data_IF_954294331232
#
_entry.id   IF_954294331232
#
_cell.length_a   1.000
_cell.length_b   1.000
_cell.length_c   1.000
_cell.angle_alpha   90.00
_cell.angle_beta   90.00
_cell.angle_gamma   90.00
#
_symmetry.space_group_name_H-M   'P 1'
#
loop_
_entity.id
_entity.type
_entity.pdbx_description
1 polymer ?
#
# COMPACT_ATOMS: atom_id res chain seq x y z
N UNK A 1 70.64 -19.41 -23.77
CA UNK A 1 70.51 -18.18 -22.86
C UNK A 1 69.17 -18.13 -23.22
N UNK A 2 68.58 -18.37 -21.55
CA UNK A 2 68.23 -17.07 -21.07
C UNK A 2 66.73 -16.44 -21.39
N UNK A 3 65.34 -16.43 -20.76
CA UNK A 3 65.81 -15.61 -19.66
C UNK A 3 64.40 -16.08 -18.36
N UNK A 4 64.52 -16.25 -17.12
CA UNK A 4 64.02 -16.83 -16.11
C UNK A 4 63.69 -15.00 -15.92
N UNK A 5 61.79 -15.11 -16.24
CA UNK A 5 61.18 -13.83 -15.72
C UNK A 5 60.63 -14.02 -14.03
N UNK A 6 61.64 -13.72 -12.92
CA UNK A 6 60.59 -13.88 -11.65
C UNK A 6 59.90 -12.59 -11.53
N UNK A 7 58.16 -13.29 -11.52
CA UNK A 7 57.35 -11.90 -11.50
C UNK A 7 57.10 -11.82 -9.63
N UNK A 8 57.80 -10.65 -9.78
CA UNK A 8 57.52 -9.78 -8.38
C UNK A 8 56.28 -9.94 -8.27
N UNK A 9 55.77 -10.38 -6.71
CA UNK A 9 54.33 -10.38 -6.31
C UNK A 9 54.36 -8.74 -5.94
N UNK A 10 53.92 -7.94 -6.10
CA UNK A 10 53.43 -6.34 -5.65
C UNK A 10 52.05 -6.20 -5.43
N UNK A 11 51.81 -6.17 -3.88
CA UNK A 11 50.63 -6.04 -3.68
C UNK A 11 49.59 -4.80 -3.92
N UNK A 12 48.97 -4.81 -5.20
CA UNK A 12 48.40 -3.64 -5.65
C UNK A 12 46.65 -4.01 -6.22
N UNK A 13 46.17 -4.94 -5.52
CA UNK A 13 44.79 -5.32 -6.41
C UNK A 13 43.86 -4.90 -4.98
N UNK A 14 44.09 -4.82 -4.04
CA UNK A 14 43.39 -4.51 -2.66
C UNK A 14 42.06 -2.76 -3.06
N UNK A 15 43.38 -2.15 -3.96
CA UNK A 15 42.59 -0.55 -4.05
C UNK A 15 41.18 -0.51 -5.37
N UNK A 16 41.55 -1.51 -6.28
CA UNK A 16 40.71 -1.30 -7.53
C UNK A 16 39.18 -2.15 -7.32
N UNK A 17 39.16 -3.65 -6.19
CA UNK A 17 38.08 -4.03 -5.71
C UNK A 17 37.42 -2.80 -5.15
N UNK A 18 37.97 -2.07 -4.19
CA UNK A 18 36.98 -1.23 -3.30
C UNK A 18 36.15 -0.12 -4.70
N UNK A 19 36.93 0.12 -5.10
CA UNK A 19 36.49 1.25 -6.13
C UNK A 19 35.14 0.59 -7.22
N UNK A 20 35.39 -0.71 -7.59
CA UNK A 20 34.21 -1.38 -7.88
C UNK A 20 32.86 -1.43 -7.14
N UNK A 21 33.13 -1.83 -5.95
CA UNK A 21 32.07 -2.29 -5.20
C UNK A 21 31.11 -0.86 -4.82
N UNK A 22 32.40 0.61 -4.91
CA UNK A 22 31.59 1.71 -4.52
C UNK A 22 30.78 2.45 -5.80
N UNK A 23 30.81 1.72 -7.10
CA UNK A 23 30.32 1.61 -8.15
C UNK A 23 28.91 0.75 -7.67
N UNK A 24 28.80 0.23 -7.30
CA UNK A 24 27.74 -0.19 -7.14
C UNK A 24 26.89 0.15 -6.12
N UNK A 25 27.00 1.37 -5.14
CA UNK A 25 25.87 1.86 -4.33
C UNK A 25 24.40 2.60 -5.64
N UNK A 26 24.83 2.50 -6.76
CA UNK A 26 23.93 3.22 -7.04
C UNK A 26 22.94 2.53 -7.93
N UNK A 27 22.74 1.26 -7.89
CA UNK A 27 21.56 0.52 -8.32
C UNK A 27 20.39 0.69 -7.25
N UNK A 28 20.06 1.98 -8.07
CA UNK A 28 18.86 2.16 -6.68
C UNK A 28 17.56 1.60 -6.28
N UNK A 29 17.37 1.47 -5.11
CA UNK A 29 15.86 1.24 -4.83
C UNK A 29 15.42 2.89 -5.34
N UNK A 30 14.98 2.25 -6.80
CA UNK A 30 13.56 2.74 -7.06
C UNK A 30 12.47 2.31 -6.33
N UNK A 31 12.10 3.14 -5.32
CA UNK A 31 10.82 2.89 -4.47
C UNK A 31 9.87 3.49 -5.34
N UNK A 32 9.35 2.35 -6.58
CA UNK A 32 8.52 3.07 -7.42
C UNK A 32 7.16 2.91 -6.87
N UNK A 33 6.34 4.18 -6.94
CA UNK A 33 5.52 4.39 -6.04
C UNK A 33 4.38 3.23 -6.74
N UNK A 34 3.99 2.24 -6.45
CA UNK A 34 2.85 1.47 -7.25
C UNK A 34 1.49 2.24 -6.74
N UNK A 35 0.67 1.77 -7.91
CA UNK A 35 -0.58 2.51 -7.75
C UNK A 35 -1.94 1.63 -6.82
N UNK A 36 -2.76 2.17 -6.03
CA UNK A 36 -3.74 1.41 -5.19
C UNK A 36 -4.31 0.58 -5.70
N UNK A 37 -4.75 -0.61 -5.64
CA UNK A 37 -6.14 -1.65 -6.05
C UNK A 37 -6.44 -2.24 -4.99
N UNK A 38 -7.73 -2.41 -4.95
CA UNK A 38 -8.24 -2.66 -3.84
C UNK A 38 -8.82 -4.05 -3.84
N UNK A 39 -9.05 -5.03 -2.80
CA UNK A 39 -9.57 -5.99 -3.18
C UNK A 39 -11.30 -5.25 -3.10
N UNK A 40 -11.80 -6.46 -3.44
CA UNK A 40 -13.76 -6.65 -3.42
C UNK A 40 -14.19 -6.49 -2.31
N UNK A 41 -15.05 -5.19 -2.18
CA UNK A 41 -15.63 -5.30 -0.57
C UNK A 41 -16.36 -6.33 -0.77
N UNK A 42 -16.78 -6.91 0.24
CA UNK A 42 -17.81 -7.91 0.76
C UNK A 42 -19.03 -7.35 1.68
N UNK A 43 -20.20 -7.93 1.66
CA UNK A 43 -21.25 -7.34 2.05
C UNK A 43 -22.32 -8.08 2.73
N UNK A 44 -22.47 -8.32 3.89
CA UNK A 44 -23.56 -9.54 4.49
C UNK A 44 -24.66 -9.16 3.46
N UNK A 45 -25.40 -10.68 2.88
CA UNK A 45 -26.18 -10.48 1.97
C UNK A 45 -27.59 -10.72 3.35
N UNK A 46 -27.96 -11.11 4.67
CA UNK A 46 -28.93 -10.87 6.03
C UNK A 46 -28.47 -9.66 6.86
N UNK A 47 -28.99 -8.67 5.90
CA UNK A 47 -28.74 -7.35 7.18
C UNK A 47 -30.23 -7.14 7.27
N UNK A 48 -30.61 -7.16 8.69
CA UNK A 48 -31.98 -6.11 8.98
C UNK A 48 -31.32 -4.69 9.57
N UNK A 49 -32.82 -3.69 9.95
CA UNK A 49 -33.15 -3.17 10.47
C UNK A 49 -32.86 -2.47 11.83
N UNK A 50 -32.30 -1.82 11.76
CA UNK A 50 -31.57 -1.66 13.45
C UNK A 50 -30.13 -2.41 13.93
N UNK A 51 -29.80 -3.45 12.91
CA UNK A 51 -28.43 -3.89 13.38
C UNK A 51 -27.10 -2.90 13.17
N UNK A 52 -25.94 -2.90 13.52
CA UNK A 52 -24.73 -2.75 13.16
C UNK A 52 -24.11 -3.79 11.96
N UNK A 53 -23.65 -2.73 10.96
CA UNK A 53 -22.90 -3.46 9.78
C UNK A 53 -21.68 -2.66 10.30
N UNK A 54 -20.32 -2.94 9.60
CA UNK A 54 -18.74 -2.79 9.05
C UNK A 54 -18.58 -3.42 7.59
N UNK A 55 -18.94 -1.89 7.03
CA UNK A 55 -18.07 -2.39 5.68
C UNK A 55 -16.68 -2.16 5.88
N UNK A 56 -15.88 -3.02 5.19
CA UNK A 56 -14.24 -3.22 5.44
C UNK A 56 -13.92 -2.77 3.46
N UNK A 57 -13.40 -2.20 3.12
CA UNK A 57 -12.36 -2.07 1.90
C UNK A 57 -10.65 -2.16 2.21
N UNK A 58 -9.72 -2.83 1.67
CA UNK A 58 -8.42 -2.91 2.12
C UNK A 58 -7.74 -3.20 0.57
N UNK A 59 -6.81 -2.33 0.52
CA UNK A 59 -5.40 -2.41 -0.44
C UNK A 59 -5.12 -3.85 -1.09
N UNK A 60 -5.28 -4.34 -1.77
CA UNK A 60 -4.48 -5.01 -2.35
C UNK A 60 -2.96 -5.09 -2.73
N UNK A 61 -2.77 -4.00 -3.66
CA UNK A 61 -1.15 -3.75 -3.97
C UNK A 61 -1.64 -1.96 -3.82
N UNK A 62 -0.32 -1.39 -3.73
CA UNK A 62 -0.41 0.08 -3.88
C UNK A 62 1.02 0.38 -2.64
N UNK A 63 1.15 1.66 -3.05
CA UNK A 63 2.09 1.89 -1.66
C UNK A 63 1.89 2.90 -0.86
N UNK A 64 2.22 2.88 0.41
CA UNK A 64 1.38 3.85 1.79
C UNK A 64 2.24 5.35 1.33
N UNK A 65 2.10 5.99 2.06
CA UNK A 65 0.52 6.78 2.69
C UNK A 65 -0.56 6.53 1.68
N UNK A 66 -1.71 5.84 1.81
CA UNK A 66 -2.84 6.15 0.78
C UNK A 66 -4.11 6.50 1.69
N UNK A 67 -4.92 7.67 1.42
CA UNK A 67 -6.11 8.33 1.50
C UNK A 67 -7.61 7.41 1.05
N UNK A 68 -8.06 7.13 2.10
CA UNK A 68 -9.66 6.30 1.59
C UNK A 68 -10.61 7.66 1.75
N UNK A 69 -11.39 7.32 0.31
CA UNK A 69 -12.81 8.54 0.42
C UNK A 69 -14.19 7.03 -0.10
N UNK A 70 -15.06 7.57 1.09
CA UNK A 70 -15.98 6.27 1.07
C UNK A 70 -17.30 7.09 0.03
N UNK A 71 -18.17 6.52 -0.54
CA UNK A 71 -19.51 7.42 -1.31
C UNK A 71 -20.53 6.30 -1.29
N UNK A 72 -21.63 7.08 -1.37
CA UNK A 72 -23.09 6.47 -1.38
C UNK A 72 -23.46 6.98 -2.35
N UNK A 73 -24.66 6.44 -2.94
CA UNK A 73 -25.29 6.57 -4.32
C UNK A 73 -24.05 7.25 -5.12
N UNK A 74 -23.28 7.86 -5.03
CA UNK A 74 -21.95 8.60 -6.53
C UNK A 74 -21.62 10.19 -5.15
N UNK A 75 -22.09 10.05 -4.05
CA UNK A 75 -22.07 11.06 -3.29
C UNK A 75 -20.70 11.06 -2.09
N UNK A 76 -19.51 11.42 -1.83
CA UNK A 76 -18.87 11.36 -0.60
C UNK A 76 -19.46 11.41 0.66
N UNK A 77 -19.32 10.52 1.44
CA UNK A 77 -20.32 10.57 2.59
C UNK A 77 -19.20 11.18 3.90
N UNK A 78 -19.59 12.50 4.21
CA UNK A 78 -19.00 13.59 4.93
C UNK A 78 -19.63 13.37 6.81
N UNK A 79 -18.71 13.40 7.52
CA UNK A 79 -18.54 13.71 9.08
C UNK A 79 -20.15 13.84 9.03
N UNK A 80 -20.49 14.90 8.74
CA UNK A 80 -22.16 15.10 9.18
C UNK A 80 -23.11 14.62 8.49
N UNK A 81 -22.64 13.72 7.31
CA UNK A 81 -24.01 12.49 7.07
C UNK A 81 -24.13 11.37 7.78
N UNK A 82 -25.71 11.55 7.99
CA UNK A 82 -26.43 10.48 9.29
C UNK A 82 -25.78 9.11 8.57
N UNK A 83 -24.93 8.81 7.70
CA UNK A 83 -24.72 7.37 6.75
C UNK A 83 -23.69 6.37 7.74
N UNK A 84 -22.79 7.42 8.68
CA UNK A 84 -21.85 6.56 9.48
C UNK A 84 -20.69 7.11 10.09
N UNK A 85 -19.79 6.41 10.09
CA UNK A 85 -19.01 6.65 10.42
C UNK A 85 -17.27 5.74 10.02
N UNK A 86 -16.41 6.12 9.61
CA UNK A 86 -15.24 6.17 9.17
C UNK A 86 -13.73 6.16 9.54
N UNK A 87 -12.88 4.84 9.79
CA UNK A 87 -11.69 4.75 10.00
C UNK A 87 -10.79 4.52 9.09
N UNK A 88 -10.07 5.04 9.11
CA UNK A 88 -8.46 4.40 7.90
C UNK A 88 -7.50 4.44 8.69
N UNK A 89 -6.53 3.33 7.94
CA UNK A 89 -5.37 2.76 9.04
C UNK A 89 -4.76 1.51 7.91
N UNK A 90 -3.32 2.37 7.71
CA UNK A 90 -2.49 0.96 7.20
C UNK A 90 -2.85 0.76 5.78
N UNK A 91 -3.51 1.17 5.01
CA UNK A 91 -4.22 0.17 3.84
C UNK A 91 -5.57 -0.33 3.89
N UNK A 92 -6.18 0.05 4.72
CA UNK A 92 -7.59 -0.24 5.01
C UNK A 92 -8.33 1.41 5.51
N UNK A 93 -9.94 0.72 5.13
CA UNK A 93 -10.65 1.89 5.74
C UNK A 93 -11.84 0.76 5.87
N UNK A 94 -12.54 1.19 7.55
CA UNK A 94 -13.75 0.57 7.76
C UNK A 94 -14.98 1.81 8.44
N UNK A 95 -15.78 1.46 7.35
CA UNK A 95 -17.30 2.33 7.23
C UNK A 95 -18.27 2.07 8.42
N UNK A 96 -18.33 2.34 9.56
CA UNK A 96 -19.12 1.66 10.53
C UNK A 96 -20.60 2.21 10.68
N UNK A 97 -21.69 1.32 10.20
CA UNK A 97 -23.17 2.09 10.63
C UNK A 97 -23.74 1.56 11.61
N UNK A 98 -23.66 2.17 13.07
CA UNK A 98 -24.12 1.19 14.17
C UNK A 98 -25.75 0.92 14.45
N UNK A 99 -26.56 1.48 13.29
CA UNK A 99 -28.11 1.13 13.18
C UNK A 99 -28.11 1.38 12.01
N UNK A 100 -28.56 0.16 11.31
CA UNK A 100 -29.31 0.07 9.90
C UNK A 100 -30.78 1.05 9.73
N UNK A 101 -30.66 1.59 8.75
CA UNK A 101 -31.99 2.26 8.70
C UNK A 101 -31.79 2.52 6.98
N UNK A 102 -33.50 3.10 6.41
CA UNK A 102 -33.83 3.37 5.08
C UNK A 102 -32.88 4.49 3.97
N UNK A 103 -32.26 4.99 5.03
CA UNK A 103 -30.98 5.92 4.23
C UNK A 103 -30.00 5.20 3.94
N UNK A 104 -29.64 4.15 4.95
CA UNK A 104 -28.30 3.40 4.42
C UNK A 104 -28.34 2.71 3.47
N UNK A 105 -29.66 2.15 2.17
CA UNK A 105 -29.77 1.33 1.34
C UNK A 105 -29.24 2.29 0.55
N UNK A 106 -28.53 1.37 -0.39
CA UNK A 106 -27.82 1.74 -1.63
C UNK A 106 -26.69 1.63 -2.04
N UNK A 107 -25.46 1.93 -3.11
CA UNK A 107 -24.47 1.67 -3.30
C UNK A 107 -23.16 2.60 -2.51
N UNK A 108 -22.57 1.51 -2.18
CA UNK A 108 -21.08 1.85 -1.16
C UNK A 108 -19.86 1.95 -2.05
N UNK A 109 -18.99 3.61 -2.16
CA UNK A 109 -17.47 3.08 -3.16
C UNK A 109 -16.70 3.22 -2.47
#
# INVERSE_FOLDING_TARGET
MGVVVSTRMTTKAAGVFVLLVLLRCCVGISSALEAPEMHKMYVDSNLNLGEKVDLMCSLKRGSLPVTFTWYHNGREIRPEDKLGSFVSFQGKSILVVDKIAREHIGNYT
#
